data_IF_713911526293
#
_entry.id   IF_713911526293
#
_cell.length_a   1.000
_cell.length_b   1.000
_cell.length_c   1.000
_cell.angle_alpha   90.00
_cell.angle_beta   90.00
_cell.angle_gamma   90.00
#
_symmetry.space_group_name_H-M   'P 1'
#
loop_
_entity.id
_entity.type
_entity.pdbx_description
1 polymer ?
#
# COMPACT_ATOMS: atom_id res chain seq x y z
N UNK A 1 -49.75 13.79 -57.24
CA UNK A 1 -49.33 14.40 -56.43
C UNK A 1 -49.01 13.41 -55.15
N UNK A 2 -47.63 13.36 -55.42
CA UNK A 2 -46.68 13.97 -54.28
C UNK A 2 -46.44 13.24 -53.43
N UNK A 3 -45.57 12.49 -52.57
CA UNK A 3 -43.94 12.60 -52.61
C UNK A 3 -44.23 12.82 -50.77
N UNK A 4 -43.17 12.72 -49.95
CA UNK A 4 -42.38 12.57 -49.93
C UNK A 4 -41.65 11.25 -48.86
N UNK A 5 -41.15 10.37 -48.89
CA UNK A 5 -39.62 10.28 -48.60
C UNK A 5 -38.72 11.25 -47.62
N UNK A 6 -38.20 10.28 -47.04
CA UNK A 6 -37.05 11.48 -46.10
C UNK A 6 -37.49 12.04 -45.09
N UNK A 7 -36.90 12.12 -43.90
CA UNK A 7 -35.77 11.88 -43.36
C UNK A 7 -35.18 12.62 -42.20
N UNK A 8 -34.86 11.97 -40.91
CA UNK A 8 -33.24 11.91 -40.31
C UNK A 8 -33.08 12.70 -39.16
N UNK A 9 -32.55 12.68 -38.59
CA UNK A 9 -32.08 12.73 -37.18
C UNK A 9 -32.40 12.60 -36.00
N UNK A 10 -32.02 11.87 -35.17
CA UNK A 10 -30.38 11.85 -34.79
C UNK A 10 -30.80 10.54 -34.21
N UNK A 11 -29.74 9.54 -34.09
CA UNK A 11 -29.09 8.48 -33.37
C UNK A 11 -28.14 9.53 -33.42
N UNK A 12 -27.64 9.29 -32.02
CA UNK A 12 -26.58 9.71 -31.30
C UNK A 12 -26.47 8.95 -29.50
N UNK A 13 -27.48 8.78 -29.14
CA UNK A 13 -27.01 7.87 -27.71
C UNK A 13 -25.99 7.39 -27.78
N UNK A 14 -25.01 7.91 -27.37
CA UNK A 14 -23.57 7.57 -26.97
C UNK A 14 -23.61 6.86 -25.78
N UNK A 15 -24.66 5.75 -25.37
CA UNK A 15 -24.63 5.35 -24.34
C UNK A 15 -22.70 4.84 -24.09
N UNK A 16 -22.52 5.39 -23.61
CA UNK A 16 -21.15 5.20 -22.57
C UNK A 16 -21.72 3.88 -22.00
N UNK A 17 -21.51 3.13 -22.08
CA UNK A 17 -21.34 2.01 -21.31
C UNK A 17 -20.17 2.12 -20.78
N UNK A 18 -20.18 2.81 -19.69
CA UNK A 18 -18.80 3.08 -18.38
C UNK A 18 -18.72 2.01 -17.73
N UNK A 19 -18.85 0.58 -18.48
CA UNK A 19 -18.64 -0.91 -17.89
C UNK A 19 -17.55 -0.43 -16.58
N UNK A 20 -18.44 0.12 -15.25
CA UNK A 20 -17.55 0.08 -13.96
C UNK A 20 -16.51 -1.06 -13.88
N UNK A 21 -15.50 -1.04 -14.67
CA UNK A 21 -14.76 -2.45 -14.27
C UNK A 21 -13.97 -2.29 -12.79
N UNK A 22 -14.87 -3.04 -12.30
CA UNK A 22 -13.84 -3.14 -10.37
C UNK A 22 -12.73 -3.56 -10.97
N UNK A 23 -11.82 -3.00 -9.95
CA UNK A 23 -10.57 -3.64 -10.51
C UNK A 23 -10.47 -4.92 -8.95
N UNK A 24 -10.21 -6.09 -9.69
CA UNK A 24 -10.67 -7.50 -8.84
C UNK A 24 -8.81 -7.06 -7.53
N UNK A 25 -9.27 -6.80 -6.44
CA UNK A 25 -8.92 -6.87 -5.18
C UNK A 25 -7.49 -8.12 -4.77
N UNK A 26 -7.58 -9.16 -5.47
CA UNK A 26 -7.32 -10.22 -5.42
C UNK A 26 -5.66 -10.52 -7.03
N UNK A 27 -4.71 -10.85 -6.40
CA UNK A 27 -4.09 -12.09 -7.52
C UNK A 27 -4.41 -12.69 -8.07
N UNK A 28 -5.50 -13.82 -7.32
CA UNK A 28 -6.29 -14.64 -8.33
C UNK A 28 -7.75 -13.73 -9.16
N UNK A 29 -8.01 -13.33 -8.27
CA UNK A 29 -9.33 -12.10 -8.97
C UNK A 29 -8.39 -11.78 -10.32
N UNK A 30 -7.23 -11.17 -10.28
CA UNK A 30 -6.55 -10.36 -11.27
C UNK A 30 -6.26 -11.54 -12.71
N UNK A 31 -6.08 -12.97 -12.19
CA UNK A 31 -5.36 -13.84 -13.20
C UNK A 31 -6.72 -13.95 -13.85
N UNK A 32 -8.33 -14.59 -12.92
CA UNK A 32 -9.60 -14.76 -13.46
C UNK A 32 -10.09 -13.62 -14.13
N UNK A 33 -9.91 -12.56 -14.05
CA UNK A 33 -10.28 -10.99 -14.86
C UNK A 33 -9.30 -11.33 -16.47
N UNK A 34 -8.28 -11.33 -16.23
CA UNK A 34 -7.38 -11.18 -17.76
C UNK A 34 -7.47 -12.69 -18.02
N UNK A 35 -7.98 -13.71 -18.02
CA UNK A 35 -8.18 -14.39 -18.86
C UNK A 35 -9.93 -14.67 -19.22
N UNK A 36 -10.99 -13.63 -18.53
CA UNK A 36 -12.32 -13.65 -18.82
C UNK A 36 -12.13 -12.47 -20.29
N UNK A 37 -11.07 -11.37 -20.07
CA UNK A 37 -11.11 -9.85 -21.02
C UNK A 37 -9.46 -10.12 -21.37
N UNK A 38 -9.58 -9.84 -23.06
CA UNK A 38 -8.69 -9.63 -23.49
C UNK A 38 -7.98 -8.71 -23.30
N UNK A 39 -8.52 -7.54 -23.66
CA UNK A 39 -8.25 -5.85 -23.34
C UNK A 39 -8.37 -5.63 -21.94
N UNK A 40 -8.14 -6.67 -21.08
CA UNK A 40 -7.60 -6.34 -19.29
C UNK A 40 -6.77 -5.40 -19.36
N UNK A 41 -6.49 -4.29 -18.70
CA UNK A 41 -5.13 -3.26 -18.15
C UNK A 41 -4.25 -4.10 -17.29
N UNK A 42 -3.32 -4.51 -18.10
CA UNK A 42 -2.06 -5.27 -17.41
C UNK A 42 -1.28 -4.48 -16.33
N UNK A 43 -1.19 -4.80 -14.71
CA UNK A 43 -0.64 -3.98 -14.15
C UNK A 43 0.68 -3.79 -14.64
N UNK A 44 1.42 -2.58 -14.13
CA UNK A 44 2.61 -2.01 -14.65
C UNK A 44 3.88 -2.63 -14.07
N UNK A 45 3.24 -3.77 -12.19
CA UNK A 45 3.91 -4.37 -11.45
C UNK A 45 3.60 -5.97 -11.78
N UNK A 46 4.26 -6.72 -11.74
CA UNK A 46 4.43 -8.73 -11.44
C UNK A 46 4.45 -8.65 -10.20
N UNK A 47 3.45 -9.64 -10.16
CA UNK A 47 3.46 -9.47 -8.60
C UNK A 47 4.61 -10.41 -7.78
N UNK A 48 5.10 -9.90 -6.40
CA UNK A 48 5.61 -10.91 -6.23
C UNK A 48 5.38 -12.31 -5.19
N UNK A 49 5.86 -13.14 -4.75
CA UNK A 49 5.17 -13.70 -3.69
C UNK A 49 5.33 -13.66 -2.45
N UNK A 50 5.76 -12.52 -1.81
CA UNK A 50 5.87 -11.64 -0.66
C UNK A 50 4.02 -10.53 -0.98
N UNK A 51 3.41 -10.17 -1.80
CA UNK A 51 2.62 -9.35 -2.30
C UNK A 51 1.07 -10.23 -2.15
N UNK A 52 1.50 -11.84 -2.41
CA UNK A 52 0.51 -12.39 -2.48
C UNK A 52 0.32 -13.40 -0.90
N UNK A 53 1.11 -12.90 0.09
CA UNK A 53 1.18 -13.54 1.49
C UNK A 53 0.17 -12.53 2.10
N UNK A 54 0.45 -11.18 1.55
CA UNK A 54 -0.04 -9.71 2.04
C UNK A 54 -1.65 -10.17 1.88
N UNK A 55 -1.85 -10.16 0.21
CA UNK A 55 -3.07 -10.59 -0.05
C UNK A 55 -3.79 -11.50 0.46
N UNK A 56 -3.68 -12.57 1.03
CA UNK A 56 -4.26 -13.30 1.56
C UNK A 56 -4.45 -13.65 3.10
N UNK A 57 -3.78 -12.53 3.68
CA UNK A 57 -3.96 -12.18 4.54
C UNK A 57 -5.34 -11.07 4.59
N UNK A 58 -4.90 -10.21 4.07
CA UNK A 58 -6.10 -9.15 3.93
C UNK A 58 -7.75 -9.57 3.53
N UNK A 59 -7.43 -10.88 2.76
CA UNK A 59 -8.63 -11.16 2.12
C UNK A 59 -9.50 -11.92 3.33
N UNK A 60 -8.15 -12.85 4.61
CA UNK A 60 -9.18 -13.43 5.22
C UNK A 60 -9.65 -12.37 6.20
N UNK A 61 -8.87 -11.11 6.42
CA UNK A 61 -9.69 -10.20 7.28
C UNK A 61 -10.75 -9.33 6.70
N UNK A 62 -10.82 -9.42 5.43
CA UNK A 62 -11.93 -8.85 4.59
C UNK A 62 -13.30 -9.57 5.09
N UNK A 63 -12.81 -11.16 4.80
CA UNK A 63 -14.11 -11.99 4.85
C UNK A 63 -14.55 -12.09 6.56
N UNK A 64 -14.01 -11.79 7.59
CA UNK A 64 -13.96 -11.41 9.00
C UNK A 64 -14.81 -10.49 9.40
N UNK A 65 -14.38 -9.24 8.56
CA UNK A 65 -15.12 -7.74 8.65
C UNK A 65 -16.31 -7.83 8.16
N UNK A 66 -16.63 -8.92 6.86
CA UNK A 66 -17.54 -8.42 5.96
C UNK A 66 -17.57 -7.14 5.01
N UNK A 67 -16.66 -6.94 5.13
CA UNK A 67 -16.00 -5.85 4.44
C UNK A 67 -15.10 -6.11 2.82
N UNK A 68 -15.18 -5.22 1.87
CA UNK A 68 -14.25 -5.38 0.73
C UNK A 68 -12.51 -5.39 1.22
N UNK A 69 -11.70 -5.82 0.75
CA UNK A 69 -10.61 -5.36 0.72
C UNK A 69 -10.11 -4.16 0.90
N UNK A 70 -10.67 -3.11 -0.27
CA UNK A 70 -10.32 -2.06 -0.39
C UNK A 70 -10.60 -1.09 0.97
N UNK A 71 -11.45 -1.92 1.67
CA UNK A 71 -12.10 -0.99 2.87
C UNK A 71 -11.30 -1.89 4.07
N UNK A 72 -10.49 -2.51 4.22
CA UNK A 72 -9.78 -3.22 5.32
C UNK A 72 -8.23 -2.89 4.87
N UNK A 73 -7.70 -2.23 3.48
CA UNK A 73 -6.54 -1.84 3.16
C UNK A 73 -6.35 -0.88 3.93
N UNK A 74 -8.18 0.45 3.67
CA UNK A 74 -7.81 1.36 4.03
C UNK A 74 -8.11 1.57 5.48
N UNK A 75 -8.82 0.65 6.03
CA UNK A 75 -8.89 0.73 7.59
C UNK A 75 -7.63 0.38 8.70
N UNK A 76 -6.73 -0.90 7.59
CA UNK A 76 -4.84 -0.51 8.43
C UNK A 76 -4.63 0.20 8.37
N UNK A 77 -4.44 1.88 7.03
CA UNK A 77 -3.79 2.86 6.96
C UNK A 77 -4.25 4.06 8.27
N UNK A 78 -5.40 3.57 8.34
CA UNK A 78 -6.03 4.64 9.64
C UNK A 78 -5.51 4.40 10.92
N UNK A 79 -5.35 2.93 11.19
CA UNK A 79 -5.19 2.21 12.33
C UNK A 79 -3.39 2.50 12.69
N UNK A 80 -2.72 2.74 11.44
CA UNK A 80 -1.28 2.23 11.98
C UNK A 80 -0.60 3.67 12.54
N UNK A 81 -1.58 4.99 11.95
CA UNK A 81 -0.95 5.74 13.17
C UNK A 81 -1.82 7.19 12.89
N UNK A 82 -2.24 7.94 13.84
CA UNK A 82 -2.97 9.21 14.41
C UNK A 82 -2.88 10.18 13.63
N UNK A 83 -1.91 9.74 12.12
CA UNK A 83 -1.57 11.50 11.56
C UNK A 83 -1.45 11.28 10.02
N UNK A 84 -1.95 9.87 9.98
CA UNK A 84 -1.46 9.18 8.49
C UNK A 84 -3.44 9.64 7.36
N UNK A 85 -3.46 10.40 6.91
CA UNK A 85 -4.37 10.40 5.62
C UNK A 85 -4.36 9.80 4.14
N UNK A 86 -4.29 8.94 4.14
CA UNK A 86 -4.55 8.20 2.70
C UNK A 86 -4.85 8.80 1.72
N UNK A 87 -4.26 9.36 0.50
CA UNK A 87 -4.51 9.86 -0.74
C UNK A 87 -5.80 9.15 -1.62
N UNK A 88 -6.55 9.04 -1.48
CA UNK A 88 -7.47 7.71 -2.26
C UNK A 88 -7.63 8.55 -3.93
N UNK A 89 -7.21 7.94 -4.92
CA UNK A 89 -7.14 8.16 -5.97
C UNK A 89 -8.73 7.87 -6.35
N UNK A 90 -9.65 8.28 -6.48
CA UNK A 90 -11.57 8.24 -7.24
C UNK A 90 -11.22 8.88 -8.14
N UNK A 91 -11.89 7.87 -9.07
CA UNK A 91 -12.43 7.94 -10.46
C UNK A 91 -14.13 8.31 -10.64
N UNK A 92 -14.82 7.66 -9.84
CA UNK A 92 -16.00 7.38 -10.15
C UNK A 92 -16.73 7.81 -8.72
N UNK A 93 -18.05 8.09 -8.75
CA UNK A 93 -18.69 8.60 -7.59
C UNK A 93 -19.25 7.22 -6.28
N UNK A 94 -19.19 6.02 -7.26
CA UNK A 94 -19.52 4.66 -6.71
C UNK A 94 -18.55 4.33 -5.46
N UNK A 95 -16.92 4.74 -5.56
CA UNK A 95 -15.91 5.08 -5.01
C UNK A 95 -15.90 5.98 -3.23
N UNK A 96 -16.37 6.99 -3.81
CA UNK A 96 -16.62 7.78 -2.72
C UNK A 96 -17.81 8.03 -1.82
N UNK A 97 -18.98 6.75 -2.45
CA UNK A 97 -19.75 6.32 -1.12
C UNK A 97 -19.94 5.12 -0.63
N UNK A 98 -18.41 4.34 -1.13
CA UNK A 98 -18.10 3.17 -0.29
C UNK A 98 -17.33 3.28 0.67
N UNK A 99 -16.38 4.53 0.80
CA UNK A 99 -15.27 4.44 1.79
C UNK A 99 -15.81 5.23 3.26
N UNK A 100 -16.91 5.55 3.77
CA UNK A 100 -16.96 5.67 5.09
C UNK A 100 -17.06 4.44 5.39
N UNK A 101 -17.43 3.49 4.92
CA UNK A 101 -17.33 1.94 5.68
C UNK A 101 -15.72 0.99 6.00
N UNK A 102 -14.90 1.87 5.11
CA UNK A 102 -13.76 1.67 5.80
C UNK A 102 -13.72 2.32 6.90
N UNK A 103 -14.40 3.05 7.43
CA UNK A 103 -13.53 4.53 8.57
C UNK A 103 -14.40 4.04 9.56
N UNK A 104 -15.67 2.65 9.62
CA UNK A 104 -16.17 2.21 10.60
C UNK A 104 -15.57 0.95 11.21
N UNK A 105 -14.18 0.44 10.71
CA UNK A 105 -14.18 -1.15 10.60
C UNK A 105 -12.80 -0.52 11.53
N UNK A 106 -13.05 -1.53 13.16
CA UNK A 106 -11.82 -1.30 14.03
C UNK A 106 -11.39 -2.72 13.49
N UNK A 107 -9.81 -2.86 13.60
CA UNK A 107 -8.89 -4.00 13.42
C UNK A 107 -7.85 -4.18 14.64
N UNK A 108 -8.27 -5.23 15.23
CA UNK A 108 -7.66 -5.79 16.69
C UNK A 108 -5.97 -5.49 16.31
N UNK A 109 -5.08 -5.46 17.17
CA UNK A 109 -3.82 -5.52 17.41
C UNK A 109 -3.36 -6.46 16.92
N UNK A 110 -4.11 -7.71 16.94
CA UNK A 110 -3.40 -8.87 16.27
C UNK A 110 -3.49 -9.24 15.00
N UNK A 111 -4.31 -8.60 14.48
CA UNK A 111 -4.09 -8.13 13.00
C UNK A 111 -3.23 -7.97 12.28
N UNK A 112 -3.42 -6.33 12.90
CA UNK A 112 -2.33 -5.70 12.43
C UNK A 112 -0.73 -5.97 12.56
N UNK A 113 -0.98 -6.66 13.50
CA UNK A 113 0.41 -7.99 13.85
C UNK A 113 0.72 -8.97 12.87
N UNK A 114 -0.25 -9.41 12.31
CA UNK A 114 -0.94 -10.54 11.53
C UNK A 114 -0.05 -9.96 9.89
N UNK A 115 -0.49 -9.07 9.69
CA UNK A 115 -0.88 -8.08 8.54
C UNK A 115 0.93 -7.74 8.42
N UNK A 116 1.25 -7.49 9.58
CA UNK A 116 3.03 -7.61 9.46
C UNK A 116 4.00 -8.27 9.48
N UNK A 117 3.72 -9.09 9.65
CA UNK A 117 4.47 -10.71 9.52
C UNK A 117 4.05 -11.34 8.63
N UNK A 118 3.11 -11.06 7.90
CA UNK A 118 2.94 -11.56 6.50
C UNK A 118 4.45 -11.38 5.29
N UNK A 119 4.96 -10.11 5.52
CA UNK A 119 5.87 -10.22 4.47
C UNK A 119 7.59 -9.53 5.22
N UNK A 120 8.54 -10.00 4.65
CA UNK A 120 9.54 -9.05 4.89
C UNK A 120 9.66 -7.57 4.91
N UNK A 121 9.43 -6.79 5.80
CA UNK A 121 10.01 -5.45 5.59
C UNK A 121 11.17 -5.25 4.77
N UNK A 122 11.03 -4.47 4.06
CA UNK A 122 11.39 -3.83 3.25
C UNK A 122 11.67 -2.27 2.88
N UNK A 123 12.70 -1.73 3.54
CA UNK A 123 12.80 0.13 3.74
C UNK A 123 12.83 0.60 2.30
N UNK A 124 12.92 -0.20 1.26
CA UNK A 124 13.37 0.61 -0.11
C UNK A 124 14.45 1.38 -0.19
N UNK A 125 14.06 2.36 -1.53
CA UNK A 125 15.26 3.46 -1.57
C UNK A 125 14.79 4.44 -0.75
N UNK A 126 16.01 5.03 -0.58
CA UNK A 126 17.37 4.79 -0.26
C UNK A 126 18.04 3.93 0.51
N UNK A 127 17.02 3.10 1.42
CA UNK A 127 17.69 2.47 2.65
C UNK A 127 18.04 1.09 2.06
N UNK A 128 17.72 0.43 1.19
CA UNK A 128 18.04 -0.58 0.53
C UNK A 128 19.55 0.05 -0.34
N UNK A 129 20.15 1.30 -1.23
CA UNK A 129 21.08 1.55 -1.16
C UNK A 129 22.56 2.01 -0.53
N UNK A 130 21.77 2.20 0.89
CA UNK A 130 22.84 2.78 1.75
C UNK A 130 23.40 1.53 3.20
N UNK A 131 22.41 0.78 2.81
CA UNK A 131 22.30 -0.16 4.07
C UNK A 131 22.74 -1.80 3.46
N UNK A 132 21.79 -1.93 2.21
CA UNK A 132 21.76 -3.33 2.05
C UNK A 132 20.80 -3.91 1.99
N UNK A 133 20.38 -5.30 2.07
CA UNK A 133 19.56 -6.29 2.69
C UNK A 133 19.61 -6.07 4.52
N UNK A 134 18.54 -5.88 5.23
CA UNK A 134 18.58 -5.66 6.69
C UNK A 134 18.41 -4.12 7.45
N UNK A 135 17.89 -3.66 6.84
CA UNK A 135 17.14 -2.36 7.45
C UNK A 135 16.90 -2.44 9.00
N UNK A 136 17.92 -1.65 9.92
CA UNK A 136 16.96 -1.34 11.40
C UNK A 136 16.87 0.04 11.73
N UNK A 137 15.94 0.35 12.68
CA UNK A 137 16.31 1.90 13.05
C UNK A 137 17.09 2.37 13.26
N UNK A 138 18.26 1.41 13.58
CA UNK A 138 19.30 2.18 14.97
C UNK A 138 20.66 1.79 13.77
N UNK A 139 20.55 2.11 12.53
CA UNK A 139 21.71 1.72 11.83
C UNK A 139 22.07 3.17 11.46
N UNK A 140 23.48 3.47 11.53
CA UNK A 140 23.78 4.80 11.56
C UNK A 140 24.81 5.58 10.28
N UNK A 141 25.16 6.49 10.07
CA UNK A 141 26.15 7.04 8.81
C UNK A 141 26.86 6.12 9.00
N UNK A 142 27.87 5.36 10.15
CA UNK A 142 29.18 3.97 10.25
C UNK A 142 28.63 2.83 9.42
N UNK A 143 27.24 2.51 9.67
CA UNK A 143 26.91 1.09 9.19
C UNK A 143 26.38 1.35 7.57
N UNK A 144 26.89 2.11 6.38
CA UNK A 144 26.66 2.56 5.13
C UNK A 144 27.32 1.97 4.55
N UNK A 145 27.06 1.14 3.54
CA UNK A 145 28.23 -0.10 2.47
C UNK A 145 28.85 0.73 1.92
N UNK A 146 28.43 2.33 1.36
CA UNK A 146 29.49 2.70 0.23
C UNK A 146 30.32 4.60 0.76
N UNK A 147 29.93 4.44 2.40
CA UNK A 147 30.89 5.66 2.86
C UNK A 147 31.61 4.58 3.18
N UNK A 148 33.62 5.69 3.11
CA UNK A 148 34.36 5.25 3.86
C UNK A 148 34.18 5.70 5.34
N UNK A 149 34.43 4.92 6.17
CA UNK A 149 34.05 4.65 7.88
C UNK A 149 34.25 6.14 8.16
N UNK A 150 33.24 7.06 7.96
CA UNK A 150 33.12 7.94 8.65
C UNK A 150 33.36 8.11 10.24
N UNK A 151 34.47 8.49 10.81
CA UNK A 151 34.80 7.88 12.14
C UNK A 151 34.46 9.14 13.23
N UNK A 152 32.60 8.83 13.23
CA UNK A 152 31.60 9.34 14.13
C UNK A 152 32.34 9.07 15.48
N UNK A 153 32.97 8.26 16.12
CA UNK A 153 33.53 7.85 17.23
C UNK A 153 34.30 8.80 18.17
N UNK A 154 34.85 9.92 17.61
CA UNK A 154 35.42 11.24 18.03
C UNK A 154 34.65 11.96 19.04
N UNK A 155 33.43 11.66 18.88
CA UNK A 155 32.14 12.38 19.96
C UNK A 155 32.01 11.57 21.37
N UNK A 156 31.83 10.32 20.79
CA UNK A 156 30.95 9.51 21.81
C UNK A 156 32.31 8.71 23.04
N UNK A 157 33.24 8.64 22.21
CA UNK A 157 34.69 8.06 23.47
C UNK A 157 34.62 9.84 24.62
N UNK A 158 34.76 10.79 24.02
CA UNK A 158 35.17 12.26 25.15
C UNK A 158 34.23 11.71 26.08
N UNK A 159 32.16 11.36 25.76
CA UNK A 159 31.15 11.73 25.95
C UNK A 159 31.58 10.13 27.64
N UNK A 160 31.64 9.15 26.90
CA UNK A 160 32.00 7.82 27.48
C UNK A 160 33.07 7.76 28.84
N UNK A 161 34.07 8.86 28.90
CA UNK A 161 35.14 9.11 29.65
C UNK A 161 34.63 10.27 30.73
N UNK A 162 33.87 11.21 30.11
CA UNK A 162 32.82 12.55 30.88
C UNK A 162 32.09 11.67 32.54
N UNK A 163 31.43 10.74 31.52
CA UNK A 163 30.49 10.20 32.61
C UNK A 163 31.17 8.97 33.40
N UNK A 164 32.41 8.66 32.90
CA UNK A 164 32.90 7.47 34.03
C UNK A 164 33.88 8.58 35.06
N UNK A 165 34.67 9.18 34.95
CA UNK A 165 34.58 10.48 35.58
C UNK A 165 33.85 10.85 36.64
N UNK A 166 32.84 11.33 35.67
CA UNK A 166 31.59 12.11 36.86
C UNK A 166 31.20 10.87 38.06
N UNK A 167 30.60 9.85 37.64
CA UNK A 167 31.00 8.69 38.54
C UNK A 167 31.51 8.34 39.49
N UNK A 168 33.17 8.32 39.44
CA UNK A 168 33.48 8.06 40.24
C UNK A 168 34.54 9.64 41.16
N UNK A 169 33.50 10.74 41.45
CA UNK A 169 34.31 11.55 41.96
C UNK A 169 32.59 12.25 42.69
N UNK A 170 31.68 11.41 43.15
CA UNK A 170 30.39 11.25 43.17
C UNK A 170 30.35 10.47 44.40
#
# INVERSE_FOLDING_TARGET
MSGCQGGCLSRHGHRIVGVVRRRPASHEGAKKKLEVDVNASRGYYTCSEDDIKVCEVLERLAVANEATLQDIALAYLFHQSTYVFPIVGIQTIEHVTSLPTATHIELSKEDIAGTHGAAPFNPLFPNILLFGQGYKTKLTATDQTHLPNVNVDRCTTETASLHATLVATA
#
